data_IF_457804631031
#
_entry.id   IF_457804631031
#
_cell.length_a   1.000
_cell.length_b   1.000
_cell.length_c   1.000
_cell.angle_alpha   90.00
_cell.angle_beta   90.00
_cell.angle_gamma   90.00
#
_symmetry.space_group_name_H-M   'P 1'
#
loop_
_entity.id
_entity.type
_entity.pdbx_description
1 polymer ?
#
# COMPACT_ATOMS: atom_id res chain seq x y z
N UNK A 1 11.84 -23.21 10.82
CA UNK A 1 10.88 -24.15 9.40
C UNK A 1 11.00 -23.39 8.58
N UNK A 2 11.57 -23.64 7.42
CA UNK A 2 12.15 -23.05 6.12
C UNK A 2 10.95 -22.92 5.13
N UNK A 3 9.69 -21.71 5.42
CA UNK A 3 8.84 -21.99 4.35
C UNK A 3 9.33 -21.22 3.19
N UNK A 4 8.92 -22.34 1.60
CA UNK A 4 9.44 -22.08 0.61
C UNK A 4 8.07 -21.57 -0.61
N UNK A 5 7.01 -22.31 0.30
CA UNK A 5 5.39 -21.61 -0.30
C UNK A 5 5.49 -19.91 -0.73
N UNK A 6 5.27 -19.22 -1.82
CA UNK A 6 5.26 -17.73 -2.07
C UNK A 6 4.12 -17.70 -1.91
N UNK A 7 2.89 -18.48 -1.96
CA UNK A 7 1.27 -18.07 -1.38
C UNK A 7 1.32 -17.91 0.32
N UNK A 8 2.24 -18.33 1.12
CA UNK A 8 1.81 -18.96 2.44
C UNK A 8 2.73 -17.40 3.24
N UNK A 9 4.43 -17.27 2.25
CA UNK A 9 4.52 -15.71 2.46
C UNK A 9 3.57 -14.76 2.41
N UNK A 10 3.43 -14.94 1.23
CA UNK A 10 2.56 -13.68 1.12
C UNK A 10 0.94 -13.41 2.00
N UNK A 11 0.71 -14.74 2.19
CA UNK A 11 -0.46 -14.30 3.42
C UNK A 11 0.04 -14.08 4.73
N UNK A 12 1.42 -14.55 5.13
CA UNK A 12 1.66 -14.61 6.22
C UNK A 12 1.80 -12.95 6.34
N UNK A 13 2.62 -12.29 4.88
CA UNK A 13 2.98 -10.21 5.20
C UNK A 13 1.79 -10.10 4.66
N UNK A 14 0.62 -10.10 4.08
CA UNK A 14 -0.66 -9.41 4.12
C UNK A 14 -1.22 -9.96 5.13
N UNK A 15 -1.01 -11.03 6.17
CA UNK A 15 -2.04 -10.84 7.43
C UNK A 15 -1.69 -10.21 8.68
N UNK A 16 0.09 -10.08 8.33
CA UNK A 16 0.59 -9.26 9.57
C UNK A 16 0.15 -7.85 8.71
N UNK A 17 0.26 -7.12 7.81
CA UNK A 17 -0.01 -5.76 7.67
C UNK A 17 -1.64 -5.53 7.64
N UNK A 18 -2.66 -6.58 8.00
CA UNK A 18 -4.31 -6.47 8.20
C UNK A 18 -4.22 -6.36 10.21
N UNK A 19 -3.18 -7.08 10.55
CA UNK A 19 -3.22 -7.26 12.06
C UNK A 19 -2.67 -6.18 12.37
N UNK A 20 -1.92 -5.38 12.33
CA UNK A 20 -1.43 -4.06 12.48
C UNK A 20 -2.31 -2.98 11.55
N UNK A 21 -2.77 -3.20 11.16
CA UNK A 21 -4.08 -1.81 10.67
C UNK A 21 -5.45 -1.79 11.60
N UNK A 22 -5.52 -3.23 12.03
CA UNK A 22 -6.93 -4.03 13.12
C UNK A 22 -6.35 -3.47 14.36
N UNK A 23 -5.25 -3.49 14.68
CA UNK A 23 -4.23 -3.05 15.91
C UNK A 23 -4.77 -1.60 16.51
N UNK A 24 -4.28 -1.14 15.27
CA UNK A 24 -3.92 0.63 14.99
C UNK A 24 -5.40 1.05 15.27
N UNK A 25 -6.28 0.40 14.29
CA UNK A 25 -8.15 0.87 14.60
C UNK A 25 -8.79 0.72 15.74
N UNK A 26 -8.22 -0.68 16.14
CA UNK A 26 -8.84 -0.77 18.02
C UNK A 26 -8.20 0.09 18.78
N UNK A 27 -7.28 0.82 18.54
CA UNK A 27 -6.75 2.40 19.79
C UNK A 27 -8.17 3.21 19.95
N UNK A 28 -9.13 3.11 19.32
CA UNK A 28 -10.12 3.94 19.18
C UNK A 28 -11.21 3.44 20.59
N UNK A 29 -11.25 2.27 21.28
CA UNK A 29 -11.44 1.67 22.35
C UNK A 29 -10.81 2.36 23.50
N UNK A 30 -9.50 2.49 23.90
CA UNK A 30 -8.32 3.03 24.67
C UNK A 30 -8.82 4.63 24.42
N UNK A 31 -8.59 5.51 23.23
CA UNK A 31 -8.71 6.68 23.11
C UNK A 31 -10.17 7.78 22.92
N UNK A 32 -10.59 7.81 24.26
CA UNK A 32 -12.21 8.16 24.41
C UNK A 32 -12.18 9.85 23.59
N UNK A 33 -11.42 10.12 23.29
CA UNK A 33 -11.51 12.20 23.07
C UNK A 33 -11.13 11.81 21.71
N UNK A 34 -11.45 13.09 21.01
CA UNK A 34 -11.00 13.48 19.60
C UNK A 34 -9.24 13.69 19.51
N UNK A 35 -8.74 13.21 18.43
CA UNK A 35 -7.42 13.20 18.44
C UNK A 35 -7.48 14.84 18.14
N UNK A 36 -5.84 15.36 18.95
CA UNK A 36 -5.50 16.59 18.47
C UNK A 36 -4.72 16.75 16.93
N UNK A 37 -5.36 17.75 16.55
CA UNK A 37 -4.65 18.20 15.28
C UNK A 37 -3.43 17.58 14.69
N UNK A 38 -2.35 18.43 15.96
CA UNK A 38 -0.98 18.09 15.45
C UNK A 38 -0.52 16.74 15.27
N UNK A 39 -1.39 15.87 16.16
CA UNK A 39 -0.54 14.40 16.62
C UNK A 39 -1.57 13.81 15.40
N UNK A 40 -2.55 13.88 14.71
CA UNK A 40 -3.37 13.56 13.61
C UNK A 40 -2.14 13.57 12.62
N UNK A 41 -1.86 14.87 12.49
CA UNK A 41 -0.70 15.31 10.75
C UNK A 41 0.68 14.49 11.32
N UNK A 42 1.20 14.30 12.79
CA UNK A 42 2.60 13.72 12.92
C UNK A 42 2.06 12.04 12.62
N UNK A 43 1.36 11.42 12.80
CA UNK A 43 1.18 10.17 11.94
C UNK A 43 0.86 10.20 10.74
N UNK A 44 0.06 10.69 10.13
CA UNK A 44 0.00 10.84 8.63
C UNK A 44 1.12 11.52 8.18
N UNK A 45 1.95 12.20 8.20
CA UNK A 45 3.66 12.71 8.07
C UNK A 45 4.43 11.47 8.13
N UNK A 46 4.59 10.92 9.17
CA UNK A 46 4.91 9.46 9.68
C UNK A 46 4.98 8.55 8.85
N UNK A 47 3.85 8.12 8.39
CA UNK A 47 2.80 7.15 7.09
C UNK A 47 3.72 7.07 5.91
N UNK A 48 3.44 8.77 5.98
CA UNK A 48 3.35 9.23 4.32
C UNK A 48 5.20 8.84 4.19
N UNK A 49 5.96 9.28 5.05
CA UNK A 49 7.59 9.03 5.11
C UNK A 49 7.91 7.80 5.05
N UNK A 50 7.55 6.95 5.72
CA UNK A 50 7.78 5.47 5.47
C UNK A 50 7.67 4.46 4.29
N UNK A 51 6.16 4.91 3.78
CA UNK A 51 5.84 4.18 2.20
C UNK A 51 6.43 5.23 0.97
N UNK A 52 7.02 6.27 1.28
CA UNK A 52 8.16 7.17 0.18
C UNK A 52 9.53 6.47 0.52
N UNK A 53 10.14 5.77 1.61
CA UNK A 53 11.09 5.16 1.87
C UNK A 53 11.02 4.11 1.60
N UNK A 54 10.02 3.00 1.52
CA UNK A 54 9.89 1.72 1.28
C UNK A 54 9.71 1.64 -0.35
N UNK A 55 9.08 2.67 -1.05
CA UNK A 55 8.90 3.30 -2.26
C UNK A 55 10.56 3.06 -3.38
N UNK A 56 11.18 3.62 -2.41
CA UNK A 56 12.55 4.52 -3.28
C UNK A 56 13.55 3.04 -2.65
N UNK A 57 14.05 2.92 -1.68
CA UNK A 57 14.95 1.76 -1.11
C UNK A 57 14.75 0.28 -0.97
N UNK A 58 13.06 0.20 -1.41
CA UNK A 58 12.52 -1.92 -1.10
C UNK A 58 12.07 -2.21 -2.71
N UNK A 59 11.44 -1.02 -3.65
CA UNK A 59 11.31 -1.55 -4.50
C UNK A 59 12.06 -0.52 -6.18
N UNK A 60 11.80 0.71 -6.05
CA UNK A 60 12.75 1.26 -7.03
C UNK A 60 14.09 0.76 -7.51
N UNK A 61 14.85 1.31 -6.05
CA UNK A 61 16.49 0.91 -6.63
C UNK A 61 16.53 -0.89 -6.93
N UNK A 62 15.77 -1.85 -6.08
CA UNK A 62 16.03 -3.11 -6.42
C UNK A 62 15.75 -3.58 -8.02
N UNK A 63 14.40 -3.11 -8.10
CA UNK A 63 13.88 -2.91 -9.63
C UNK A 63 14.80 -2.13 -10.89
N UNK A 64 15.26 -1.41 -10.33
CA UNK A 64 16.52 -0.39 -11.35
C UNK A 64 17.90 -1.55 -11.82
N UNK A 65 18.51 -2.54 -10.24
CA UNK A 65 18.96 -2.90 -10.45
C UNK A 65 18.75 -4.64 -11.11
N UNK A 66 17.99 -5.18 -10.64
CA UNK A 66 17.34 -6.16 -11.53
C UNK A 66 17.05 -5.87 -12.92
N UNK A 67 16.49 -4.60 -13.54
CA UNK A 67 16.46 -4.40 -15.19
C UNK A 67 18.08 -4.48 -15.73
N UNK A 68 18.82 -3.94 -14.67
CA UNK A 68 20.56 -3.85 -15.14
C UNK A 68 21.23 -5.60 -15.30
N UNK A 69 20.68 -6.18 -14.34
CA UNK A 69 20.91 -7.96 -14.57
C UNK A 69 20.27 -8.35 -15.62
N UNK A 70 19.08 -7.73 -16.38
CA UNK A 70 18.42 -8.41 -17.69
C UNK A 70 19.19 -7.86 -18.51
N UNK A 71 20.25 -7.07 -18.94
CA UNK A 71 20.21 -5.87 -19.64
C UNK A 71 19.44 -5.42 -20.31
N UNK A 72 18.36 -5.09 -19.73
CA UNK A 72 17.15 -3.97 -19.73
C UNK A 72 17.90 -2.68 -19.24
N UNK A 73 16.74 -1.09 -19.78
CA UNK A 73 17.24 -0.15 -19.49
C UNK A 73 17.06 0.42 -18.02
N UNK A 74 17.91 0.62 -17.16
CA UNK A 74 17.28 1.16 -15.73
C UNK A 74 16.34 1.81 -15.34
N UNK A 75 15.95 3.40 -16.44
CA UNK A 75 15.31 4.33 -16.61
C UNK A 75 13.76 3.35 -17.17
N UNK A 76 13.85 2.45 -17.42
CA UNK A 76 12.10 1.25 -17.63
C UNK A 76 11.84 1.19 -16.93
N UNK A 77 12.23 0.63 -15.49
CA UNK A 77 11.43 0.21 -14.37
C UNK A 77 11.04 1.84 -13.43
N UNK A 78 12.19 2.59 -13.72
CA UNK A 78 12.02 3.96 -12.73
C UNK A 78 10.59 4.60 -13.54
N UNK A 79 10.85 4.84 -14.84
CA UNK A 79 10.02 5.73 -15.92
C UNK A 79 8.96 5.35 -15.90
N UNK A 80 8.71 3.64 -16.78
CA UNK A 80 7.44 3.08 -16.87
C UNK A 80 6.48 2.45 -15.72
N UNK A 81 7.34 2.41 -14.80
CA UNK A 81 6.19 2.03 -13.47
C UNK A 81 6.32 3.01 -12.64
N UNK A 82 6.51 4.09 -12.75
CA UNK A 82 6.10 5.61 -11.98
C UNK A 82 4.64 5.91 -12.85
N UNK A 83 4.58 5.67 -14.40
CA UNK A 83 3.74 6.20 -15.34
C UNK A 83 2.67 5.43 -15.41
N UNK A 84 2.88 4.04 -15.30
CA UNK A 84 1.92 2.88 -15.09
C UNK A 84 1.01 2.80 -13.70
N UNK A 85 1.99 2.69 -12.69
CA UNK A 85 1.73 3.05 -11.54
C UNK A 85 0.60 4.57 -10.95
N UNK A 86 1.05 5.34 -11.15
CA UNK A 86 -0.01 6.76 -11.10
C UNK A 86 -1.07 6.68 -12.18
N UNK A 87 -1.07 6.17 -13.45
CA UNK A 87 -2.27 5.54 -14.43
C UNK A 87 -2.90 4.46 -13.52
N UNK A 88 -2.66 3.95 -13.15
CA UNK A 88 -3.41 3.03 -12.37
C UNK A 88 -4.06 3.22 -11.10
N UNK A 89 -3.93 4.18 -10.35
CA UNK A 89 -4.08 5.10 -9.21
C UNK A 89 -5.36 5.90 -9.60
N UNK A 90 -5.05 6.70 -10.67
CA UNK A 90 -5.85 7.48 -11.69
C UNK A 90 -7.25 6.98 -12.05
N UNK A 91 -6.80 5.56 -12.27
CA UNK A 91 -7.75 4.82 -12.97
C UNK A 91 -8.77 4.33 -11.65
N UNK A 92 -8.02 3.91 -10.27
CA UNK A 92 -8.75 3.51 -9.19
C UNK A 92 -9.64 4.27 -9.20
N UNK A 93 -9.13 5.75 -8.98
CA UNK A 93 -9.42 7.03 -7.92
C UNK A 93 -10.63 7.52 -9.17
N UNK A 94 -11.44 7.42 -10.24
CA UNK A 94 -12.22 8.23 -11.26
C UNK A 94 -13.01 6.95 -10.95
N UNK A 95 -12.74 5.34 -11.03
CA UNK A 95 -13.62 4.73 -10.52
C UNK A 95 -14.49 4.46 -9.75
N UNK A 96 -13.90 4.80 -8.79
CA UNK A 96 -15.09 5.10 -7.59
C UNK A 96 -15.89 6.72 -7.48
N UNK A 97 -16.94 5.96 -6.62
CA UNK A 97 -17.83 7.59 -5.96
C UNK A 97 -17.24 7.74 -4.53
N UNK A 98 -16.46 8.84 -4.48
CA UNK A 98 -15.84 8.87 -3.12
C UNK A 98 -16.36 10.80 -3.21
N UNK A 99 -15.74 10.76 -1.98
CA UNK A 99 -15.89 12.47 -0.87
C UNK A 99 -14.59 12.76 -0.99
N UNK A 100 -14.29 13.66 -1.03
CA UNK A 100 -12.74 14.36 -0.89
C UNK A 100 -13.00 14.97 0.69
N UNK A 101 -12.30 14.68 1.84
CA UNK A 101 -12.60 15.60 2.68
C UNK A 101 -12.51 16.85 3.09
N UNK A 102 -13.74 17.31 3.19
CA UNK A 102 -13.93 19.05 2.99
C UNK A 102 -15.00 19.23 1.81
N UNK A 103 -14.91 18.61 1.02
CA UNK A 103 -16.54 18.76 0.09
C UNK A 103 -17.50 17.35 1.02
N UNK A 104 -18.78 18.57 0.03
CA UNK A 104 -20.39 18.24 0.20
C UNK A 104 -20.69 17.10 -1.37
N UNK A 105 -19.79 17.27 -2.38
CA UNK A 105 -19.85 16.83 -3.76
C UNK A 105 -19.29 15.33 -3.53
N UNK A 106 -19.91 14.29 -4.37
CA UNK A 106 -19.42 13.61 -3.97
C UNK A 106 -18.40 13.31 -5.91
N UNK A 107 -17.52 12.89 -5.74
CA UNK A 107 -16.45 13.12 -6.99
C UNK A 107 -16.51 11.01 -7.72
N UNK A 108 -16.32 11.26 -9.23
CA UNK A 108 -16.67 9.99 -9.75
C UNK A 108 -18.27 9.84 -10.27
N UNK A 109 -18.41 8.50 -10.41
CA UNK A 109 -19.94 8.17 -10.54
C UNK A 109 -20.85 8.80 -9.89
N UNK A 110 -22.20 9.27 -10.02
CA UNK A 110 -23.33 9.49 -8.87
C UNK A 110 -23.49 7.84 -8.62
N UNK A 111 -23.66 8.09 -6.78
CA UNK A 111 -23.78 6.94 -6.55
C UNK A 111 -24.86 7.18 -4.88
N UNK A 112 -24.94 6.18 -4.96
CA UNK A 112 -26.39 6.41 -3.57
C UNK A 112 -25.58 5.90 -2.55
N UNK A 113 -24.32 5.33 -2.20
CA UNK A 113 -24.08 4.97 -1.00
C UNK A 113 -23.89 5.91 0.50
N UNK A 114 -23.76 5.80 1.20
CA UNK A 114 -23.72 6.03 2.43
C UNK A 114 -22.24 6.80 2.28
N UNK A 115 -22.05 7.79 3.43
CA UNK A 115 -20.82 8.31 3.58
C UNK A 115 -19.60 7.58 3.96
N UNK A 116 -20.11 6.43 5.24
CA UNK A 116 -19.26 5.83 5.48
C UNK A 116 -19.00 3.95 4.70
N UNK A 117 -19.60 3.95 3.64
CA UNK A 117 -19.64 2.80 2.76
C UNK A 117 -18.21 3.37 1.48
N UNK A 118 -18.51 4.61 1.27
CA UNK A 118 -17.44 5.73 0.33
C UNK A 118 -16.40 5.62 0.90
N UNK A 119 -15.95 6.17 2.15
CA UNK A 119 -15.00 5.97 3.09
C UNK A 119 -14.46 4.30 3.02
N UNK A 120 -15.21 3.64 3.11
CA UNK A 120 -14.57 1.85 3.06
C UNK A 120 -13.98 1.78 2.34
N UNK A 121 -14.78 2.14 0.97
CA UNK A 121 -13.94 1.49 -0.27
C UNK A 121 -12.81 2.31 -0.39
N UNK A 122 -13.03 3.99 -0.44
CA UNK A 122 -11.55 4.54 -0.24
C UNK A 122 -10.64 4.42 0.36
N UNK A 123 -10.58 4.02 1.70
CA UNK A 123 -9.71 3.08 2.40
C UNK A 123 -8.99 1.85 1.55
N UNK A 124 -9.86 0.99 1.14
CA UNK A 124 -9.85 -0.35 0.70
C UNK A 124 -9.27 -0.53 -0.54
N UNK A 125 -9.41 0.61 -1.54
CA UNK A 125 -8.54 0.81 -2.65
C UNK A 125 -7.15 1.09 -2.58
N UNK A 126 -6.59 1.81 -1.31
CA UNK A 126 -5.24 2.45 -0.89
C UNK A 126 -4.52 1.38 -0.15
N UNK A 127 -5.08 0.14 0.30
CA UNK A 127 -4.38 -1.09 0.62
C UNK A 127 -3.96 -1.94 -0.53
N UNK A 128 -4.92 -1.90 -1.99
CA UNK A 128 -4.55 -2.58 -2.79
C UNK A 128 -2.99 -2.53 -2.97
N UNK A 129 -2.79 -1.48 -3.57
CA UNK A 129 -1.43 -1.07 -3.89
C UNK A 129 -0.67 -1.45 -2.93
N UNK A 130 -0.72 -1.25 -1.43
CA UNK A 130 0.02 -1.65 -0.46
C UNK A 130 0.39 -3.53 0.13
N UNK A 131 -0.84 -3.96 -0.60
CA UNK A 131 -0.79 -5.54 -0.73
C UNK A 131 -0.27 -6.24 -1.88
N UNK A 132 -0.64 -5.65 -3.07
CA UNK A 132 0.67 -6.21 -4.32
C UNK A 132 2.07 -5.63 -4.07
N UNK A 133 2.54 -4.94 -3.46
CA UNK A 133 3.67 -4.61 -3.24
C UNK A 133 4.63 -5.97 -2.20
N UNK A 134 3.67 -5.72 -0.84
CA UNK A 134 4.04 -6.72 0.18
C UNK A 134 3.78 -8.41 -0.64
N UNK A 135 2.66 -8.51 -1.30
CA UNK A 135 2.88 -10.07 -2.05
C UNK A 135 4.01 -10.44 -3.03
N UNK A 136 4.67 -8.84 -4.30
CA UNK A 136 5.93 -9.26 -4.92
C UNK A 136 6.84 -9.38 -4.17
N UNK A 137 6.60 -8.56 -3.08
CA UNK A 137 8.72 -8.72 -1.73
C UNK A 137 9.05 -10.24 -1.59
N UNK A 138 7.61 -11.09 -1.19
CA UNK A 138 7.74 -12.05 -0.59
C UNK A 138 7.74 -13.11 -1.99
N UNK A 139 7.34 -13.10 -3.33
CA UNK A 139 6.96 -13.57 -4.36
C UNK A 139 8.81 -13.58 -4.33
N UNK A 140 9.34 -12.64 -4.56
CA UNK A 140 10.71 -12.34 -5.44
C UNK A 140 11.75 -12.71 -4.44
N UNK A 141 11.56 -12.68 -3.30
CA UNK A 141 12.17 -13.22 -1.80
C UNK A 141 12.56 -15.03 -2.32
N UNK A 142 11.21 -15.56 -2.78
CA UNK A 142 11.35 -17.33 -3.31
C UNK A 142 12.40 -17.38 -4.09
N UNK A 143 11.84 -16.15 -5.24
CA UNK A 143 12.94 -16.59 -6.64
C UNK A 143 14.14 -16.58 -6.56
N UNK A 144 14.44 -15.63 -6.17
CA UNK A 144 16.29 -15.25 -5.49
C UNK A 144 16.80 -16.46 -4.65
N UNK A 145 16.15 -17.56 -4.16
CA UNK A 145 16.57 -18.68 -3.77
C UNK A 145 16.73 -18.37 -2.42
N UNK A 146 16.52 -17.01 -1.68
CA UNK A 146 16.65 -16.40 -0.14
C UNK A 146 15.55 -17.45 0.86
N UNK A 147 15.81 -17.99 1.39
CA UNK A 147 15.21 -18.83 2.21
C UNK A 147 14.37 -17.48 3.30
N UNK A 148 13.67 -17.27 3.07
CA UNK A 148 12.98 -16.19 4.61
C UNK A 148 12.70 -16.82 5.70
N UNK A 149 13.85 -16.84 6.30
CA UNK A 149 13.47 -17.13 7.69
C UNK A 149 12.64 -16.59 8.68
N UNK A 150 11.45 -16.97 8.80
CA UNK A 150 10.79 -16.50 9.87
C UNK A 150 11.09 -16.70 11.10
N UNK A 151 12.18 -15.74 11.52
CA UNK A 151 12.84 -16.01 13.25
C UNK A 151 12.39 -14.65 13.96
#
# INVERSE_FOLDING_TARGET
MTITNPYILAAIGTGFTFLMTALGAATIFLIRKEMKQGMQSAFLGFAAGVMIAASVWSLLIPSMEQAKELGMPEWLPAGGGFVLGGLFLLALDKALPHLHPGSDEPEGPKSSLKRTTMLVFAVTLHNIPEGMAVGLSFALSTSAGASTTLA
#
